data_IF_446597590964
#
_entry.id   IF_446597590964
#
_cell.length_a   1.000
_cell.length_b   1.000
_cell.length_c   1.000
_cell.angle_alpha   90.00
_cell.angle_beta   90.00
_cell.angle_gamma   90.00
#
_symmetry.space_group_name_H-M   'P 1'
#
loop_
_entity.id
_entity.type
_entity.pdbx_description
1 polymer ?
#
# COMPACT_ATOMS: atom_id res chain seq x y z
N UNK A 1 -9.10 2.35 -11.96
CA UNK A 1 -9.65 1.47 -10.52
C UNK A 1 -9.15 1.51 -9.76
N UNK A 2 -8.05 0.98 -9.11
CA UNK A 2 -7.20 1.19 -8.19
C UNK A 2 -7.21 2.42 -7.94
N UNK A 3 -6.11 2.70 -8.31
CA UNK A 3 -6.07 4.31 -8.08
C UNK A 3 -6.86 5.45 -7.74
N UNK A 4 -7.89 5.65 -8.42
CA UNK A 4 -9.19 5.60 -8.04
C UNK A 4 -10.01 5.72 -6.94
N UNK A 5 -10.16 3.78 -6.72
CA UNK A 5 -10.79 3.12 -5.54
C UNK A 5 -10.17 4.12 -4.61
N UNK A 6 -8.38 4.26 -4.16
CA UNK A 6 -7.81 4.33 -3.25
C UNK A 6 -8.09 6.45 -3.20
N UNK A 7 -8.58 6.65 -4.16
CA UNK A 7 -8.34 8.23 -3.70
C UNK A 7 -9.64 8.64 -3.69
N UNK A 8 -11.26 7.90 -3.45
CA UNK A 8 -12.59 7.64 -3.06
C UNK A 8 -12.97 6.95 -1.73
N UNK A 9 -12.04 6.22 -1.08
CA UNK A 9 -11.55 5.83 0.34
C UNK A 9 -12.34 6.95 1.07
N UNK A 10 -13.41 6.56 1.87
CA UNK A 10 -13.88 7.01 3.36
C UNK A 10 -14.04 6.63 4.74
N UNK A 11 -13.44 5.32 4.44
CA UNK A 11 -13.30 4.65 5.84
C UNK A 11 -11.96 4.30 6.26
N UNK A 12 -11.39 3.12 5.52
CA UNK A 12 -10.08 2.34 5.82
C UNK A 12 -9.45 2.29 4.18
N UNK A 13 -8.35 2.09 4.56
CA UNK A 13 -7.52 1.52 3.18
C UNK A 13 -6.39 0.17 3.95
N UNK A 14 -6.65 -1.18 3.35
CA UNK A 14 -5.74 -1.68 3.50
C UNK A 14 -5.24 -2.14 2.65
N UNK A 15 -3.28 -1.93 2.55
CA UNK A 15 -2.47 -2.03 1.52
C UNK A 15 -1.48 -2.81 1.88
N UNK A 16 -1.25 -4.32 1.08
CA UNK A 16 -0.61 -5.00 1.37
C UNK A 16 0.70 -5.29 -0.21
N UNK A 17 1.49 -4.59 -0.31
CA UNK A 17 2.50 -4.30 -1.42
C UNK A 17 3.84 -5.23 -1.03
N UNK A 18 4.84 -5.87 -2.28
CA UNK A 18 6.09 -6.30 -1.99
C UNK A 18 6.74 -5.33 -2.05
N UNK A 19 6.77 -4.26 -3.25
CA UNK A 19 7.66 -3.17 -3.93
C UNK A 19 6.46 -1.90 -3.15
N UNK A 20 7.08 -0.77 -2.68
CA UNK A 20 6.51 0.30 -2.45
C UNK A 20 7.36 1.36 -3.38
N UNK A 21 7.16 1.86 -3.44
CA UNK A 21 7.43 3.23 -4.91
C UNK A 21 6.50 4.85 -4.86
N UNK A 22 7.12 5.70 -4.86
CA UNK A 22 6.88 6.96 -5.33
C UNK A 22 5.96 7.02 -6.37
N UNK A 23 5.06 7.18 -6.91
CA UNK A 23 4.46 7.19 -8.32
C UNK A 23 3.22 8.32 -8.09
N UNK A 24 3.08 8.84 -9.09
CA UNK A 24 1.91 9.71 -9.60
C UNK A 24 0.49 9.58 -9.28
N UNK A 25 -0.74 9.85 -8.93
CA UNK A 25 -1.88 9.62 -9.01
C UNK A 25 -3.16 10.84 -10.12
N UNK A 26 -2.44 10.61 -11.26
CA UNK A 26 -3.48 11.60 -11.96
C UNK A 26 -5.03 11.16 -11.92
N UNK A 27 -5.64 12.60 -11.88
CA UNK A 27 -7.39 12.68 -11.37
C UNK A 27 -7.96 13.10 -10.50
N UNK A 28 -6.81 12.99 -9.03
CA UNK A 28 -7.49 14.04 -8.35
C UNK A 28 -7.56 15.03 -8.60
N UNK A 29 -8.09 15.90 -8.55
CA UNK A 29 -8.61 17.37 -9.30
C UNK A 29 -7.38 17.61 -8.20
N UNK A 30 -6.28 18.53 -9.14
CA UNK A 30 -5.33 19.33 -9.32
C UNK A 30 -5.39 20.01 -10.35
N UNK A 31 -4.68 21.16 -10.32
CA UNK A 31 -4.57 22.39 -11.32
C UNK A 31 -3.41 22.08 -11.69
N UNK A 32 -3.41 21.68 -13.26
CA UNK A 32 -2.79 21.72 -14.46
C UNK A 32 -0.88 21.33 -13.73
N UNK A 33 -0.15 21.02 -12.76
CA UNK A 33 1.49 21.47 -12.75
C UNK A 33 1.99 19.99 -12.25
N UNK A 34 1.26 19.31 -11.42
CA UNK A 34 1.67 17.89 -11.42
C UNK A 34 0.47 17.29 -10.39
N UNK A 35 0.52 15.40 -10.77
CA UNK A 35 -0.31 14.67 -10.41
C UNK A 35 0.32 14.32 -8.94
N UNK A 36 -0.30 14.32 -7.80
CA UNK A 36 -0.23 14.10 -6.00
C UNK A 36 0.73 12.58 -6.71
N UNK A 37 1.45 13.07 -5.56
CA UNK A 37 2.08 11.62 -5.21
C UNK A 37 1.67 10.37 -4.35
N UNK A 38 1.46 9.25 -4.54
CA UNK A 38 0.94 8.12 -3.64
C UNK A 38 0.58 8.41 -2.27
N UNK A 39 1.96 8.77 -1.75
CA UNK A 39 1.66 9.15 -0.30
C UNK A 39 1.29 10.56 -0.10
N UNK A 40 1.28 11.64 -0.52
CA UNK A 40 0.34 12.81 -0.54
C UNK A 40 -1.23 12.46 -0.82
N UNK A 41 -1.32 11.68 -1.36
CA UNK A 41 -2.86 11.01 -1.28
C UNK A 41 -3.31 10.71 -0.43
N UNK A 42 -2.32 9.34 0.26
CA UNK A 42 -3.24 8.50 1.62
C UNK A 42 -2.98 9.56 2.70
N UNK A 43 -1.93 10.28 2.74
CA UNK A 43 -1.57 11.33 3.23
C UNK A 43 -3.42 12.42 3.80
N UNK A 44 -3.40 12.92 2.70
CA UNK A 44 -4.60 13.50 2.20
C UNK A 44 -5.76 13.07 2.84
N UNK A 45 -6.03 11.71 2.62
CA UNK A 45 -6.94 10.58 3.25
C UNK A 45 -6.82 10.64 4.70
N UNK A 46 -6.20 10.33 5.27
CA UNK A 46 -5.43 10.04 6.75
C UNK A 46 -5.69 11.28 7.70
N UNK A 47 -5.59 12.59 6.88
CA UNK A 47 -5.97 13.40 7.58
C UNK A 47 -7.86 14.24 7.38
N UNK A 48 -8.46 13.39 6.57
CA UNK A 48 -9.98 13.21 6.47
C UNK A 48 -10.27 12.33 7.31
N UNK A 49 -9.76 11.45 8.20
CA UNK A 49 -10.05 10.51 8.80
C UNK A 49 -10.15 8.82 8.29
N UNK A 50 -9.85 8.67 7.61
CA UNK A 50 -9.24 7.38 6.59
C UNK A 50 -8.13 7.17 7.68
N UNK A 51 -8.56 5.38 8.00
CA UNK A 51 -7.43 4.57 8.83
C UNK A 51 -6.77 3.74 7.45
N UNK A 52 -5.54 4.37 7.56
CA UNK A 52 -4.86 3.33 6.25
C UNK A 52 -3.78 2.49 7.06
N UNK A 53 -3.52 1.37 6.76
CA UNK A 53 -2.63 0.26 7.17
C UNK A 53 -1.59 0.09 5.50
N UNK A 54 -0.60 0.05 5.90
CA UNK A 54 0.19 0.00 4.92
C UNK A 54 1.48 -0.95 5.02
N UNK A 55 1.33 -2.80 4.27
CA UNK A 55 2.27 -3.49 4.66
C UNK A 55 2.97 -3.88 3.50
N UNK A 56 4.46 -3.65 3.91
CA UNK A 56 5.68 -3.86 2.53
C UNK A 56 6.75 -4.81 2.84
N UNK A 57 7.09 -4.99 2.08
CA UNK A 57 8.74 -5.54 1.78
C UNK A 57 9.78 -5.26 1.69
N UNK A 58 9.69 -4.66 0.85
CA UNK A 58 11.33 -3.74 0.32
C UNK A 58 11.63 -2.58 1.12
N UNK A 59 12.42 -2.23 0.79
CA UNK A 59 13.21 -0.99 1.25
C UNK A 59 12.00 0.10 0.25
N UNK A 60 11.39 1.21 0.56
CA UNK A 60 10.91 2.45 -0.18
C UNK A 60 11.94 2.65 -1.47
N UNK A 61 11.59 3.09 -2.31
CA UNK A 61 12.55 4.03 -3.22
C UNK A 61 12.47 5.49 -2.71
N UNK A 62 14.40 5.70 -2.69
CA UNK A 62 14.26 7.13 -2.09
C UNK A 62 13.78 8.27 -2.31
N UNK A 63 12.92 8.33 -3.34
CA UNK A 63 11.65 9.57 -3.44
C UNK A 63 10.67 9.41 -2.23
N UNK A 64 10.45 7.84 -2.34
CA UNK A 64 9.27 7.62 -1.24
C UNK A 64 9.84 7.88 0.31
N UNK A 65 11.10 7.57 0.52
CA UNK A 65 11.70 7.63 1.77
C UNK A 65 11.59 8.90 2.29
N UNK A 66 12.03 9.94 1.41
CA UNK A 66 11.80 11.42 1.76
C UNK A 66 10.35 11.72 1.72
N UNK A 67 9.27 11.55 1.08
CA UNK A 67 7.74 11.83 1.55
C UNK A 67 7.46 10.90 3.08
N UNK A 68 7.67 9.53 3.38
CA UNK A 68 7.70 9.07 4.51
C UNK A 68 8.65 9.40 5.48
N UNK A 69 9.49 10.57 5.38
CA UNK A 69 10.44 11.32 6.68
C UNK A 69 9.68 12.49 6.99
N UNK A 70 8.57 12.93 6.57
CA UNK A 70 7.96 13.34 6.63
C UNK A 70 6.84 13.05 8.14
N UNK A 71 6.23 13.44 9.10
CA UNK A 71 5.43 13.07 10.35
C UNK A 71 4.36 12.71 9.76
N UNK A 72 4.09 11.54 9.36
CA UNK A 72 2.80 10.32 9.33
C UNK A 72 1.74 10.86 9.79
N UNK A 73 0.55 11.51 9.40
CA UNK A 73 -0.44 11.67 10.10
C UNK A 73 -1.04 10.15 11.10
N UNK A 74 -1.77 10.85 12.19
CA UNK A 74 -2.36 9.45 12.82
C UNK A 74 -3.18 8.43 12.58
N UNK A 75 -3.70 8.88 10.99
CA UNK A 75 -4.78 7.53 10.57
C UNK A 75 -3.53 6.54 9.44
N UNK A 76 -2.27 7.10 9.31
CA UNK A 76 -1.60 6.31 8.29
C UNK A 76 -0.50 5.74 9.09
N UNK A 77 -0.87 4.17 9.29
CA UNK A 77 0.24 3.36 9.68
C UNK A 77 0.64 2.34 8.73
N UNK A 78 2.21 2.32 8.75
CA UNK A 78 3.22 1.80 8.06
C UNK A 78 4.03 0.61 8.62
N UNK A 79 3.96 -1.09 8.32
CA UNK A 79 4.72 -1.64 8.38
C UNK A 79 5.56 -2.60 7.45
N UNK A 80 6.43 -3.28 8.38
CA UNK A 80 7.64 -3.91 6.73
C UNK A 80 7.29 -5.36 7.66
N UNK A 81 7.50 -5.81 6.32
CA UNK A 81 7.46 -7.82 6.37
C UNK A 81 7.96 -8.03 5.36
N UNK A 82 9.71 -8.60 5.25
CA UNK A 82 10.68 -8.93 4.47
C UNK A 82 10.15 -10.33 3.58
N UNK A 83 9.38 -11.19 4.12
CA UNK A 83 8.78 -12.00 3.44
C UNK A 83 7.26 -11.75 2.62
N UNK A 84 6.48 -10.59 2.54
CA UNK A 84 5.00 -10.41 2.25
C UNK A 84 5.95 -10.42 0.24
N UNK A 85 4.61 -11.31 -0.35
CA UNK A 85 4.84 -11.05 -1.37
C UNK A 85 3.68 -10.63 -2.07
N UNK A 86 2.45 -10.48 -1.15
CA UNK A 86 1.28 -10.33 -2.01
C UNK A 86 1.01 -8.78 -2.22
N UNK A 87 0.15 -9.16 -3.05
CA UNK A 87 -0.34 -7.10 -3.62
C UNK A 87 -2.05 -7.49 -3.79
N UNK A 88 -2.59 -6.58 -2.72
CA UNK A 88 -3.86 -6.26 -2.30
C UNK A 88 -3.64 -4.79 -2.07
N UNK A 89 -4.89 -4.85 -2.40
CA UNK A 89 -5.51 -3.50 -1.74
C UNK A 89 -6.87 -3.71 -1.53
N UNK A 90 -7.35 -2.87 -0.24
CA UNK A 90 -8.86 -3.25 0.19
C UNK A 90 -9.36 -2.10 0.33
N UNK A 91 -10.43 -1.64 0.16
CA UNK A 91 -10.87 -0.23 0.55
C UNK A 91 -12.70 -0.49 1.20
N UNK A 92 -12.45 0.39 1.99
CA UNK A 92 -14.02 0.25 2.85
C UNK A 92 -14.09 -1.26 3.37
N UNK A 93 -13.69 -1.66 3.54
CA UNK A 93 -13.69 -3.18 3.80
C UNK A 93 -14.92 -3.65 2.66
N UNK A 94 -15.46 -2.88 1.27
CA UNK A 94 -16.21 -3.28 0.50
C UNK A 94 -15.71 -3.61 -1.25
N UNK A 95 -14.43 -3.25 -1.05
CA UNK A 95 -14.11 -3.00 -2.85
C UNK A 95 -12.69 -3.48 -2.62
N UNK A 96 -11.86 -4.35 -3.28
CA UNK A 96 -10.52 -5.15 -3.21
C UNK A 96 -9.86 -5.07 -4.74
N UNK A 97 -8.77 -4.83 -5.27
CA UNK A 97 -8.12 -5.24 -5.76
C UNK A 97 -7.07 -6.98 -5.18
N UNK A 98 -6.92 -7.69 -5.85
CA UNK A 98 -5.61 -8.97 -5.66
C UNK A 98 -5.31 -8.83 -7.18
N UNK A 99 -3.81 -8.58 -7.04
CA UNK A 99 -3.22 -9.30 -8.21
C UNK A 99 -1.61 -9.00 -8.50
N UNK A 100 -0.95 -8.95 -9.66
CA UNK A 100 0.76 -9.15 -9.80
C UNK A 100 1.38 -7.95 -9.48
N UNK A 101 0.39 -6.62 -9.41
CA UNK A 101 0.82 -5.31 -9.28
C UNK A 101 0.95 -4.43 -8.06
N UNK A 102 2.48 -4.64 -7.97
CA UNK A 102 3.12 -3.73 -6.63
C UNK A 102 2.66 -2.39 -6.33
N UNK A 103 2.27 -1.71 -5.12
CA UNK A 103 2.53 -0.38 -5.67
C UNK A 103 3.14 0.86 -5.76
N UNK A 104 3.08 0.96 -7.11
CA UNK A 104 4.50 1.50 -8.31
C UNK A 104 3.92 1.57 -9.19
N UNK A 105 4.56 2.94 -9.73
CA UNK A 105 4.06 3.40 -11.14
C UNK A 105 3.82 2.84 -12.14
N UNK A 106 4.64 1.25 -12.45
CA UNK A 106 4.77 0.51 -13.51
C UNK A 106 3.75 -0.27 -13.27
N UNK A 107 3.62 -0.81 -11.76
CA UNK A 107 2.56 -1.78 -11.69
C UNK A 107 1.14 -1.11 -11.97
N UNK A 108 1.01 -0.12 -11.40
CA UNK A 108 -0.52 0.54 -11.61
C UNK A 108 -0.55 1.55 -12.45
N UNK A 109 0.00 1.09 -13.51
CA UNK A 109 0.13 1.89 -14.62
C UNK A 109 -0.21 4.32 -14.72
N UNK A 110 1.15 4.14 -14.05
CA UNK A 110 1.31 5.23 -13.62
C UNK A 110 2.48 5.79 -14.95
N UNK A 111 2.65 5.12 -15.67
CA UNK A 111 3.84 5.53 -16.06
C UNK A 111 3.34 5.40 -18.32
N UNK A 112 4.07 6.14 -18.47
CA UNK A 112 4.04 5.51 -20.27
C UNK A 112 4.00 4.22 -20.44
N UNK A 113 3.04 3.90 -21.43
CA UNK A 113 2.88 2.32 -21.70
C UNK A 113 4.17 1.60 -22.35
N UNK A 114 4.93 1.99 -22.99
CA UNK A 114 6.25 1.15 -22.90
C UNK A 114 7.04 0.96 -21.41
N UNK A 115 6.79 1.41 -20.51
CA UNK A 115 7.21 1.32 -18.92
C UNK A 115 6.25 0.77 -17.88
N UNK A 116 5.30 0.34 -18.81
CA UNK A 116 4.10 -0.27 -17.66
C UNK A 116 4.36 -1.73 -17.34
N UNK A 117 4.53 -2.44 -16.45
CA UNK A 117 4.57 -4.04 -16.49
C UNK A 117 2.81 -4.76 -16.76
N UNK A 118 3.31 -5.85 -17.48
CA UNK A 118 2.10 -6.54 -18.09
C UNK A 118 1.57 -7.03 -16.84
N UNK A 119 0.32 -6.96 -15.81
CA UNK A 119 -0.02 -7.29 -14.52
C UNK A 119 -1.48 -7.86 -14.78
N UNK A 120 -1.60 -8.82 -14.44
CA UNK A 120 -3.21 -9.57 -14.29
C UNK A 120 -3.73 -9.12 -12.47
N UNK A 121 -4.87 -9.51 -12.48
CA UNK A 121 -5.62 -8.82 -11.23
C UNK A 121 -7.12 -9.08 -11.30
N UNK A 122 -7.62 -9.10 -10.18
CA UNK A 122 -9.18 -9.13 -9.93
C UNK A 122 -9.54 -7.67 -9.38
N UNK A 123 -10.99 -7.04 -9.59
CA UNK A 123 -11.23 -5.86 -8.95
C UNK A 123 -12.51 -6.68 -8.31
N UNK A 124 -12.82 -6.78 -6.83
CA UNK A 124 -14.04 -7.49 -6.85
C UNK A 124 -15.05 -6.69 -4.97
N UNK A 125 -16.10 -6.76 -5.32
CA UNK A 125 -16.60 -6.71 -4.00
C UNK A 125 -17.46 -7.67 -3.40
N UNK A 126 -16.93 -9.11 -3.39
CA UNK A 126 -17.03 -10.14 -2.87
C UNK A 126 -16.84 -9.94 -1.46
N UNK A 127 -17.80 -10.08 -0.53
CA UNK A 127 -17.49 -9.73 0.71
C UNK A 127 -16.58 -11.02 1.38
N UNK A 128 -16.89 -12.49 0.97
CA UNK A 128 -16.25 -13.88 1.26
C UNK A 128 -14.65 -13.41 1.03
N UNK A 129 -14.35 -13.18 -0.64
CA UNK A 129 -13.00 -12.96 -0.63
C UNK A 129 -12.36 -12.03 -0.19
N UNK A 130 -12.79 -10.95 0.64
CA UNK A 130 -12.64 -9.49 0.83
C UNK A 130 -12.08 -9.89 2.58
N UNK A 131 -13.11 -10.99 3.07
CA UNK A 131 -13.12 -11.18 4.51
C UNK A 131 -11.65 -12.18 4.54
N UNK A 132 -11.89 -13.36 3.39
CA UNK A 132 -10.60 -13.67 3.52
C UNK A 132 -8.96 -13.13 3.52
N UNK A 133 -8.89 -12.40 2.72
CA UNK A 133 -7.96 -11.64 2.60
C UNK A 133 -7.70 -10.88 3.63
N UNK A 134 -8.51 -10.16 4.27
CA UNK A 134 -8.45 -9.34 5.34
C UNK A 134 -8.34 -9.67 6.65
N UNK A 135 -8.37 -11.28 6.94
CA UNK A 135 -7.90 -12.40 7.82
C UNK A 135 -6.27 -12.48 7.85
N UNK A 136 -5.96 -12.84 6.52
CA UNK A 136 -4.83 -13.34 6.13
C UNK A 136 -3.76 -11.69 6.48
N UNK A 137 -3.97 -10.70 6.08
CA UNK A 137 -3.71 -9.32 6.17
C UNK A 137 -3.48 -9.30 7.54
N UNK A 138 -4.48 -9.15 8.35
CA UNK A 138 -4.22 -8.83 10.11
C UNK A 138 -3.75 -10.00 10.53
N UNK A 139 -3.65 -11.24 10.19
CA UNK A 139 -2.19 -12.03 10.79
C UNK A 139 -1.49 -11.61 10.76
N UNK A 140 -0.49 -11.11 9.20
CA UNK A 140 0.14 -10.69 9.36
C UNK A 140 0.89 -9.00 9.91
N UNK A 141 -0.09 -8.70 9.96
CA UNK A 141 -0.24 -7.11 10.52
C UNK A 141 -0.30 -7.07 12.06
N UNK A 142 -0.19 -8.14 12.72
CA UNK A 142 -0.40 -8.53 14.24
C UNK A 142 0.60 -9.04 14.69
N UNK A 143 1.57 -9.68 13.83
CA UNK A 143 2.82 -10.31 14.07
C UNK A 143 2.70 -11.95 14.58
N UNK A 144 1.08 -12.66 14.23
CA UNK A 144 0.84 -14.06 14.58
C UNK A 144 1.87 -14.58 13.54
N UNK A 145 2.37 -14.42 12.87
CA UNK A 145 3.89 -15.15 11.79
C UNK A 145 4.71 -14.84 12.16
N UNK A 146 5.39 -14.22 13.43
CA UNK A 146 6.07 -13.75 13.65
C UNK A 146 6.67 -14.59 14.00
N UNK A 147 6.56 -15.19 15.36
CA UNK A 147 7.25 -16.22 16.56
C UNK A 147 7.95 -17.18 15.45
N UNK A 148 7.31 -18.11 14.57
CA UNK A 148 7.91 -18.98 13.49
C UNK A 148 9.17 -18.82 12.88
N UNK A 149 8.93 -17.29 12.40
CA UNK A 149 9.33 -16.97 11.17
C UNK A 149 11.17 -17.22 11.07
N UNK A 150 11.55 -17.70 10.22
CA UNK A 150 13.08 -18.02 10.22
C UNK A 150 14.16 -16.92 9.29
N UNK A 151 13.12 -15.93 9.38
CA UNK A 151 13.94 -14.81 8.60
C UNK A 151 14.17 -13.59 9.55
N UNK A 152 14.60 -13.67 10.43
CA UNK A 152 15.46 -12.51 11.69
C UNK A 152 16.09 -12.17 11.70
N UNK A 153 17.58 -12.69 10.61
CA UNK A 153 18.78 -12.14 9.93
C UNK A 153 18.48 -10.78 9.08
N UNK A 154 17.30 -11.04 8.84
CA UNK A 154 16.68 -9.76 7.81
C UNK A 154 15.41 -9.07 8.68
N UNK A 155 15.40 -9.38 9.48
CA UNK A 155 13.57 -8.84 10.53
C UNK A 155 14.14 -9.10 11.74
N UNK A 156 15.22 -8.64 11.93
CA UNK A 156 15.41 -8.21 13.80
C UNK A 156 14.54 -8.08 14.43
N UNK A 157 13.83 -7.17 13.99
CA UNK A 157 12.44 -6.44 14.85
C UNK A 157 11.39 -6.67 13.71
N UNK A 158 10.47 -7.62 14.19
CA UNK A 158 9.28 -7.74 13.04
C UNK A 158 8.50 -6.71 13.23
N UNK A 159 7.63 -6.44 12.31
CA UNK A 159 7.11 -5.37 11.97
C UNK A 159 7.52 -3.41 12.34
N UNK A 160 8.95 -4.12 12.54
CA UNK A 160 9.54 -2.45 12.36
C UNK A 160 9.33 -1.83 11.54
N UNK A 161 9.20 -0.24 11.21
CA UNK A 161 9.33 0.52 10.04
C UNK A 161 10.92 0.23 9.69
N UNK A 162 11.31 0.49 8.29
CA UNK A 162 12.57 0.89 7.92
C UNK A 162 13.04 1.85 8.56
N UNK A 163 13.95 1.96 9.38
CA UNK A 163 15.02 3.25 10.24
C UNK A 163 14.50 4.43 9.24
N UNK A 164 13.94 5.20 8.95
CA UNK A 164 13.17 6.45 8.33
C UNK A 164 14.24 7.67 8.83
N UNK A 165 15.30 7.14 9.28
CA UNK A 165 16.72 8.55 10.01
C UNK A 165 17.89 8.39 8.89
#
# INVERSE_FOLDING_TARGET
>A
VVREGIARAKVSIDIATADFKAMLVPGVASSRRSAPSIIDVLRGLANRGVEIRLLHAGTPSAPALAHLKKKLPRGLTIRRCPRLHAKAVVIDCRAMYLGSANLTGAGLGAKADGKRNFEMGIWTESSALIDGVLEQFNALWEGHRCQSCRRKDVCPVPLEEPNLL
#
